data_IF_850634371899
#
_entry.id   IF_850634371899
#
_cell.length_a   1.000
_cell.length_b   1.000
_cell.length_c   1.000
_cell.angle_alpha   90.00
_cell.angle_beta   90.00
_cell.angle_gamma   90.00
#
_symmetry.space_group_name_H-M   'P 1'
#
loop_
_entity.id
_entity.type
_entity.pdbx_description
1 polymer ?
#
# COMPACT_ATOMS: atom_id res chain seq x y z
N UNK A 1 -7.32 16.09 0.90
CA UNK A 1 -6.31 15.26 0.44
C UNK A 1 -7.00 13.85 0.64
N UNK A 2 -6.03 13.09 -0.05
CA UNK A 2 -6.27 11.28 0.25
C UNK A 2 -5.40 11.08 1.22
N UNK A 3 -5.62 10.78 2.51
CA UNK A 3 -5.21 10.16 3.81
C UNK A 3 -5.42 8.21 3.75
N UNK A 4 -3.83 7.76 3.82
CA UNK A 4 -3.86 6.34 4.75
C UNK A 4 -4.15 6.34 5.81
N UNK A 5 -4.72 5.28 6.19
CA UNK A 5 -4.81 4.87 7.36
C UNK A 5 -4.39 3.05 7.20
N UNK A 6 -3.91 2.44 8.51
CA UNK A 6 -3.80 1.24 8.62
C UNK A 6 -5.08 0.67 10.01
N UNK A 7 -5.81 0.22 9.79
CA UNK A 7 -5.95 -0.37 11.01
C UNK A 7 -6.55 -1.81 11.12
N UNK A 8 -6.09 -2.28 12.11
CA UNK A 8 -5.81 -3.32 13.04
C UNK A 8 -7.29 -3.98 13.53
N UNK A 9 -7.72 -4.84 12.99
CA UNK A 9 -8.70 -5.72 13.39
C UNK A 9 -9.18 -7.17 14.16
N UNK A 10 -9.68 -7.75 14.79
CA UNK A 10 -9.46 -9.09 15.93
C UNK A 10 -10.37 -10.24 14.73
N UNK A 11 -9.68 -10.32 12.82
CA UNK A 11 -10.75 -11.27 12.12
C UNK A 11 -9.82 -11.60 11.35
N UNK A 12 -10.27 -13.12 11.07
CA UNK A 12 -9.32 -13.64 9.55
C UNK A 12 -10.28 -13.97 8.71
N UNK A 13 -11.79 -13.20 8.97
CA UNK A 13 -12.67 -13.49 7.84
C UNK A 13 -12.49 -12.38 6.77
N UNK A 14 -11.18 -12.38 5.32
CA UNK A 14 -11.21 -11.72 4.72
C UNK A 14 -12.25 -11.15 3.76
N UNK A 15 -12.85 -12.11 3.11
CA UNK A 15 -13.78 -12.23 2.57
C UNK A 15 -14.74 -11.43 2.96
N UNK A 16 -15.25 -10.96 4.10
CA UNK A 16 -16.23 -10.25 4.71
C UNK A 16 -15.74 -9.07 5.01
N UNK A 17 -13.90 -8.79 5.67
CA UNK A 17 -13.19 -7.82 5.37
C UNK A 17 -13.14 -6.66 4.29
N UNK A 18 -12.81 -7.50 3.15
CA UNK A 18 -12.50 -6.98 2.09
C UNK A 18 -14.07 -6.92 1.26
N UNK A 19 -15.35 -7.27 1.29
CA UNK A 19 -16.78 -6.67 1.26
C UNK A 19 -16.89 -5.50 1.72
N UNK A 20 -16.39 -5.35 3.01
CA UNK A 20 -17.04 -3.98 4.01
C UNK A 20 -16.14 -3.33 4.05
N UNK A 21 -14.73 -3.19 3.62
CA UNK A 21 -13.85 -1.91 3.99
C UNK A 21 -13.90 -1.13 2.63
N UNK A 22 -13.84 -1.94 1.62
CA UNK A 22 -14.48 -1.03 -0.08
C UNK A 22 -15.82 -0.24 0.47
N UNK A 23 -16.33 -0.03 1.26
CA UNK A 23 -17.72 0.56 1.60
C UNK A 23 -16.80 1.53 2.35
N UNK A 24 -15.77 1.65 3.25
CA UNK A 24 -15.48 2.65 3.86
C UNK A 24 -14.41 3.34 3.22
N UNK A 25 -13.70 2.71 2.02
CA UNK A 25 -12.67 3.56 1.17
C UNK A 25 -11.57 2.36 0.28
N UNK A 26 -11.08 2.65 -0.27
CA UNK A 26 -9.88 1.80 -1.01
C UNK A 26 -8.74 1.34 -0.36
N UNK A 27 -8.93 0.07 -0.17
CA UNK A 27 -7.91 -1.03 0.22
C UNK A 27 -6.89 -0.70 -0.86
N UNK A 28 -5.59 -1.17 -0.25
CA UNK A 28 -4.38 -1.08 -0.53
C UNK A 28 -3.74 -2.68 -0.19
N UNK A 29 -4.02 -2.57 1.39
CA UNK A 29 -3.37 -3.66 1.79
C UNK A 29 -4.44 -4.73 2.35
N UNK A 30 -4.51 -6.12 2.72
CA UNK A 30 -4.50 -6.50 3.55
C UNK A 30 -3.93 -7.79 4.24
N UNK A 31 -3.87 -7.74 5.26
CA UNK A 31 -2.47 -8.55 5.69
C UNK A 31 -3.12 -9.28 7.16
N UNK A 32 -3.52 -10.79 6.58
CA UNK A 32 -3.77 -11.39 7.95
C UNK A 32 -2.48 -11.80 8.41
N UNK A 33 -2.64 -12.25 10.23
CA UNK A 33 -1.69 -11.69 10.71
C UNK A 33 -1.74 -12.88 11.80
N UNK A 34 -0.53 -13.73 12.47
CA UNK A 34 -0.73 -14.54 13.65
C UNK A 34 -1.88 -14.27 14.98
N UNK A 35 -2.10 -14.89 15.10
CA UNK A 35 -2.90 -14.77 16.76
C UNK A 35 -4.56 -13.95 16.25
N UNK A 36 -4.92 -14.52 15.69
CA UNK A 36 -6.53 -13.85 14.76
C UNK A 36 -6.61 -12.58 13.91
N UNK A 37 -5.53 -11.71 13.89
CA UNK A 37 -5.68 -10.24 13.82
C UNK A 37 -5.56 -10.28 12.09
N UNK A 38 -6.21 -9.24 11.77
CA UNK A 38 -5.75 -8.71 10.14
C UNK A 38 -5.47 -6.77 10.55
N UNK A 39 -4.39 -6.93 9.59
CA UNK A 39 -4.20 -5.29 9.25
C UNK A 39 -4.64 -4.99 7.63
N UNK A 40 -5.25 -3.81 7.53
CA UNK A 40 -6.09 -3.28 6.88
C UNK A 40 -5.25 -1.57 6.40
N UNK A 41 -4.78 -1.86 5.63
CA UNK A 41 -4.07 -1.00 4.55
C UNK A 41 -5.63 -0.26 3.69
N UNK A 42 -5.56 1.38 3.95
CA UNK A 42 -7.16 1.82 3.46
C UNK A 42 -7.06 3.49 2.86
N UNK A 43 -7.36 4.09 2.14
CA UNK A 43 -7.05 5.21 1.56
C UNK A 43 -8.30 5.61 1.65
N UNK A 44 -8.98 6.69 2.50
CA UNK A 44 -9.78 7.56 2.55
C UNK A 44 -9.49 8.95 1.99
N UNK A 45 -10.83 9.24 1.51
CA UNK A 45 -10.70 11.00 1.18
C UNK A 45 -11.58 12.02 1.75
N UNK A 46 -12.26 11.30 3.38
CA UNK A 46 -13.04 11.96 4.36
C UNK A 46 -12.97 12.05 5.46
N UNK A 47 -13.65 12.42 6.43
CA UNK A 47 -13.00 11.80 8.10
C UNK A 47 -12.76 10.54 8.11
N UNK A 48 -12.29 9.89 9.16
CA UNK A 48 -11.23 8.58 8.97
C UNK A 48 -12.84 8.00 10.28
N UNK A 49 -12.92 8.65 11.20
CA UNK A 49 -13.99 8.60 12.33
C UNK A 49 -15.14 7.96 12.12
N UNK A 50 -15.66 8.65 11.15
CA UNK A 50 -17.04 8.35 10.23
C UNK A 50 -16.64 6.41 9.71
N UNK A 51 -15.82 6.86 8.58
CA UNK A 51 -15.65 5.43 8.07
C UNK A 51 -15.50 4.27 9.05
N UNK A 52 -14.50 4.35 10.39
CA UNK A 52 -14.97 3.44 11.52
C UNK A 52 -15.65 2.92 11.73
N UNK A 53 -16.56 3.99 12.19
CA UNK A 53 -17.83 3.51 12.68
C UNK A 53 -18.87 2.84 11.66
N UNK A 54 -18.79 3.69 10.51
CA UNK A 54 -19.39 2.44 9.21
C UNK A 54 -18.55 1.18 9.39
N UNK A 55 -17.57 0.74 9.30
CA UNK A 55 -17.05 -0.38 9.56
C UNK A 55 -17.06 -1.28 10.80
N UNK A 56 -17.69 -0.59 11.78
CA UNK A 56 -17.95 -1.12 13.03
C UNK A 56 -19.13 -2.14 13.36
N UNK A 57 -20.06 -0.69 12.11
CA UNK A 57 -21.89 -1.14 11.97
C UNK A 57 -21.67 -2.81 10.75
N UNK A 58 -20.99 -2.54 10.07
CA UNK A 58 -20.65 -3.74 9.22
C UNK A 58 -20.34 -4.56 9.37
N UNK A 59 -19.20 -4.78 10.07
CA UNK A 59 -18.86 -5.86 10.94
C UNK A 59 -18.52 -6.29 12.63
N UNK A 60 -20.18 -7.09 12.35
CA UNK A 60 -21.08 -6.79 13.96
C UNK A 60 -19.48 -7.53 14.81
N UNK A 61 -19.60 -8.71 14.33
CA UNK A 61 -18.35 -9.51 15.21
C UNK A 61 -16.84 -9.63 14.82
N UNK A 62 -16.43 -8.41 14.40
CA UNK A 62 -15.33 -7.64 14.28
C UNK A 62 -14.73 -6.22 14.96
N UNK A 63 -14.14 -6.57 16.07
CA UNK A 63 -13.67 -5.51 17.05
C UNK A 63 -12.20 -4.63 15.91
N UNK A 64 -12.28 -3.65 15.96
CA UNK A 64 -11.32 -2.90 15.73
C UNK A 64 -10.37 -2.38 16.59
N UNK A 65 -8.99 -2.72 16.91
CA UNK A 65 -8.05 -2.75 18.14
C UNK A 65 -7.60 -1.67 17.65
N UNK A 66 -7.21 -1.10 16.66
CA UNK A 66 -6.26 -0.25 16.56
C UNK A 66 -6.20 0.81 15.02
N UNK A 67 -6.38 2.19 14.84
CA UNK A 67 -6.15 2.58 13.56
C UNK A 67 -4.91 3.53 13.56
N UNK A 68 -4.46 3.66 12.75
CA UNK A 68 -2.78 4.73 12.74
C UNK A 68 -3.36 5.54 11.61
N UNK A 69 -2.73 6.79 11.53
CA UNK A 69 -2.65 7.40 10.18
C UNK A 69 -1.40 6.83 9.75
N UNK A 70 -1.18 6.67 8.61
CA UNK A 70 0.25 6.87 8.26
C UNK A 70 0.68 8.02 7.71
N UNK A 71 1.90 8.40 8.18
CA UNK A 71 2.62 10.01 7.82
C UNK A 71 2.98 10.07 6.29
N UNK A 72 1.82 10.56 5.79
CA UNK A 72 1.68 10.76 3.99
C UNK A 72 2.62 12.32 4.06
N UNK A 73 4.42 11.80 4.63
CA UNK A 73 5.25 12.71 3.89
C UNK A 73 4.92 13.70 2.76
N UNK A 74 4.73 15.04 2.48
CA UNK A 74 4.52 16.11 1.54
C UNK A 74 4.63 15.16 0.15
N UNK A 75 4.01 14.40 -0.50
CA UNK A 75 4.81 14.00 -1.36
C UNK A 75 4.59 14.74 -2.59
N UNK A 76 5.18 15.28 -3.40
CA UNK A 76 5.05 16.45 -4.18
C UNK A 76 4.77 15.76 -5.66
N UNK A 77 3.06 15.73 -5.69
CA UNK A 77 3.10 14.92 -7.52
C UNK A 77 3.36 15.99 -8.53
N UNK A 78 4.39 16.22 -8.79
CA UNK A 78 4.82 17.48 -10.19
C UNK A 78 4.71 16.03 -11.35
N UNK A 79 3.73 15.25 -11.50
CA UNK A 79 3.15 14.61 -12.32
C UNK A 79 2.19 15.29 -13.63
N UNK A 80 2.97 15.33 -14.79
CA UNK A 80 2.16 15.96 -15.49
C UNK A 80 1.00 14.98 -16.48
N UNK A 81 0.05 15.24 -16.98
CA UNK A 81 -0.73 14.62 -17.81
C UNK A 81 0.08 13.19 -18.83
N UNK A 82 1.30 13.61 -19.53
CA UNK A 82 1.92 12.98 -20.29
C UNK A 82 2.26 11.79 -19.01
N UNK A 83 2.57 12.06 -18.12
CA UNK A 83 3.03 10.98 -16.99
C UNK A 83 2.13 10.28 -16.23
N UNK A 84 1.00 10.48 -16.10
CA UNK A 84 0.00 9.95 -15.76
C UNK A 84 -0.74 8.89 -17.39
N UNK A 85 -1.03 9.40 -18.32
CA UNK A 85 -1.21 8.59 -19.50
C UNK A 85 -0.26 7.13 -19.75
N UNK A 86 0.82 7.70 -19.42
CA UNK A 86 2.12 6.14 -19.30
C UNK A 86 1.72 5.47 -18.22
N UNK A 87 1.81 5.95 -16.94
CA UNK A 87 1.34 5.12 -16.14
C UNK A 87 -0.05 4.73 -15.67
N UNK A 88 -0.74 5.20 -16.36
CA UNK A 88 -2.41 4.22 -16.79
C UNK A 88 -2.24 2.93 -17.96
N UNK A 89 -1.02 2.86 -18.79
CA UNK A 89 -1.03 1.79 -19.70
C UNK A 89 0.10 1.09 -18.52
N UNK A 90 0.61 1.50 -17.81
CA UNK A 90 1.56 0.59 -17.14
C UNK A 90 1.10 0.13 -15.51
N UNK A 91 0.22 0.36 -14.92
CA UNK A 91 -0.84 -0.12 -14.23
C UNK A 91 -1.72 -1.34 -14.97
N UNK A 92 -1.76 -1.44 -16.64
CA UNK A 92 -2.64 -2.25 -16.89
C UNK A 92 -2.01 -3.17 -17.54
N UNK A 93 -0.58 -3.30 -18.01
CA UNK A 93 0.34 -4.02 -18.37
C UNK A 93 1.96 -3.33 -17.94
N UNK A 94 2.54 -4.07 -16.67
CA UNK A 94 3.62 -3.27 -16.30
C UNK A 94 5.19 -3.38 -17.30
N UNK A 95 4.47 -4.71 -17.86
CA UNK A 95 5.42 -5.34 -18.98
C UNK A 95 5.45 -4.60 -20.16
N UNK A 96 4.45 -3.88 -20.36
CA UNK A 96 4.73 -3.13 -22.03
C UNK A 96 6.08 -2.64 -22.96
N UNK A 97 6.56 -2.97 -23.52
CA UNK A 97 7.29 -2.64 -24.30
C UNK A 97 7.21 -1.25 -24.95
N UNK A 98 8.19 -0.34 -24.84
CA UNK A 98 8.31 0.76 -25.15
C UNK A 98 7.26 1.32 -26.39
N UNK A 99 7.98 0.23 -27.99
CA UNK A 99 6.97 0.98 -29.22
C UNK A 99 5.67 0.41 -28.42
N UNK A 100 5.33 -0.31 -27.77
CA UNK A 100 3.49 -0.26 -27.38
C UNK A 100 2.93 0.69 -26.94
N UNK A 101 3.81 1.27 -25.93
CA UNK A 101 3.70 2.37 -25.53
C UNK A 101 3.35 3.75 -26.23
N UNK A 102 3.85 3.93 -26.93
CA UNK A 102 4.32 4.56 -28.32
C UNK A 102 3.21 4.79 -29.16
N UNK A 103 2.08 3.07 -30.08
CA UNK A 103 1.68 3.43 -30.61
C UNK A 103 -0.16 3.97 -29.30
N UNK A 104 0.32 3.36 -28.03
CA UNK A 104 -1.33 3.18 -27.39
C UNK A 104 -1.41 5.11 -26.90
N UNK A 105 0.29 5.19 -26.57
CA UNK A 105 -0.44 6.96 -26.16
C UNK A 105 -0.50 8.15 -27.34
N UNK A 106 0.36 7.88 -28.34
CA UNK A 106 0.29 8.52 -29.77
C UNK A 106 1.68 9.48 -29.51
N UNK A 107 2.53 8.61 -28.24
CA UNK A 107 3.84 9.57 -27.70
C UNK A 107 5.07 9.06 -28.80
N UNK A 108 5.83 9.92 -28.80
CA UNK A 108 7.33 9.51 -29.43
C UNK A 108 8.18 8.94 -28.44
N UNK A 109 8.47 7.45 -28.58
CA UNK A 109 9.64 6.68 -28.15
C UNK A 109 10.44 7.49 -27.17
N UNK A 110 11.56 8.60 -27.29
CA UNK A 110 11.82 9.31 -27.09
C UNK A 110 11.27 10.31 -25.73
N UNK A 111 9.86 11.20 -25.80
CA UNK A 111 9.26 11.45 -24.79
C UNK A 111 9.14 10.17 -23.89
N UNK A 112 8.81 8.86 -24.34
CA UNK A 112 7.93 8.04 -23.11
C UNK A 112 9.47 7.53 -22.31
N UNK A 113 10.73 7.34 -23.00
CA UNK A 113 11.87 7.28 -22.11
C UNK A 113 12.42 8.40 -21.07
N UNK A 114 12.08 9.68 -21.67
CA UNK A 114 12.45 10.56 -20.81
C UNK A 114 11.17 10.88 -19.40
N UNK A 115 10.26 10.55 -19.49
CA UNK A 115 8.59 10.30 -19.03
C UNK A 115 9.01 9.28 -17.80
N UNK A 116 9.95 7.80 -18.23
CA UNK A 116 9.93 6.45 -17.63
C UNK A 116 11.62 7.16 -16.91
N UNK A 117 12.18 7.55 -17.13
CA UNK A 117 13.46 7.61 -16.29
C UNK A 117 12.76 9.37 -15.08
N UNK A 118 12.21 9.91 -15.31
CA UNK A 118 11.23 11.00 -14.71
C UNK A 118 10.75 10.07 -13.43
N UNK A 119 10.01 9.73 -14.11
CA UNK A 119 9.09 8.26 -12.98
C UNK A 119 9.95 7.27 -12.47
N UNK A 120 10.72 7.01 -13.02
CA UNK A 120 11.83 6.17 -11.83
C UNK A 120 12.50 7.19 -10.64
N UNK A 121 12.96 8.11 -10.85
CA UNK A 121 13.38 9.02 -10.03
C UNK A 121 12.87 9.98 -9.40
N UNK A 122 10.97 9.54 -9.55
CA UNK A 122 9.72 10.22 -8.59
C UNK A 122 9.91 9.70 -7.30
N UNK A 123 10.46 10.23 -6.04
CA UNK A 123 9.71 9.70 -4.89
C UNK A 123 8.51 9.25 -4.42
N UNK A 124 7.67 10.15 -5.19
CA UNK A 124 6.06 9.47 -5.18
C UNK A 124 5.50 8.49 -5.89
N UNK A 125 6.75 7.68 -7.25
CA UNK A 125 6.29 6.05 -7.31
C UNK A 125 7.32 5.49 -7.41
N UNK A 126 6.85 4.34 -7.42
CA UNK A 126 7.89 3.22 -7.11
C UNK A 126 8.00 2.36 -7.84
N UNK A 127 8.44 1.36 -8.60
CA UNK A 127 8.51 0.43 -9.25
C UNK A 127 9.05 -0.61 -8.66
N UNK A 128 8.08 -1.67 -8.58
CA UNK A 128 8.18 -2.55 -7.47
C UNK A 128 7.76 -4.26 -8.60
N UNK A 129 8.70 -5.26 -8.09
CA UNK A 129 8.10 -6.89 -7.91
C UNK A 129 7.17 -6.93 -6.89
N UNK A 130 6.10 -7.20 -7.51
CA UNK A 130 4.98 -7.76 -6.35
C UNK A 130 5.22 -9.37 -6.42
N UNK A 131 5.36 -9.85 -5.49
CA UNK A 131 5.90 -11.47 -5.81
C UNK A 131 4.77 -12.19 -4.34
N UNK A 132 4.50 -13.23 -4.63
CA UNK A 132 3.27 -14.00 -3.66
C UNK A 132 4.26 -14.67 -2.99
N UNK A 133 4.64 -14.29 -1.44
CA UNK A 133 5.56 -15.24 -0.81
C UNK A 133 4.99 -16.94 -0.92
N UNK A 134 3.64 -16.69 -0.61
CA UNK A 134 3.45 -18.43 -0.53
C UNK A 134 3.68 -19.13 -1.57
N UNK A 135 4.08 -19.04 -2.46
CA UNK A 135 4.41 -19.51 -3.89
C UNK A 135 6.19 -19.67 -3.84
N UNK A 136 6.71 -19.30 -2.83
CA UNK A 136 8.24 -19.63 -2.46
C UNK A 136 8.54 -20.47 -1.44
N UNK A 137 9.08 -21.20 -1.87
CA UNK A 137 9.54 -23.37 -1.67
C UNK A 137 10.68 -22.42 0.22
N UNK A 138 10.05 -22.22 1.10
CA UNK A 138 11.48 -22.19 2.41
C UNK A 138 11.17 -20.99 2.43
N UNK A 139 10.26 -19.82 2.14
CA UNK A 139 9.77 -18.24 2.56
C UNK A 139 9.03 -18.74 3.27
N UNK A 140 9.68 -17.88 4.49
CA UNK A 140 8.44 -17.20 5.26
C UNK A 140 8.79 -16.08 5.79
N UNK A 141 7.31 -15.11 5.77
CA UNK A 141 7.50 -13.77 6.29
C UNK A 141 6.64 -13.86 7.40
N UNK A 142 7.37 -12.47 7.98
CA UNK A 142 6.61 -12.05 9.39
C UNK A 142 6.11 -10.62 9.63
N UNK A 143 5.08 -10.41 9.56
CA UNK A 143 4.98 -9.02 9.62
C UNK A 143 4.51 -8.68 11.55
N UNK A 144 5.47 -7.89 12.21
CA UNK A 144 5.23 -7.13 13.44
C UNK A 144 4.66 -6.21 13.42
N UNK A 145 3.54 -6.46 14.19
CA UNK A 145 2.76 -5.25 14.77
C UNK A 145 2.88 -4.76 16.29
N UNK A 146 3.78 -3.67 16.71
CA UNK A 146 4.25 -3.40 18.08
C UNK A 146 3.55 -1.66 18.33
N UNK A 147 2.73 -1.94 19.48
CA UNK A 147 2.40 -0.63 19.76
C UNK A 147 3.39 0.26 21.44
N UNK A 148 3.71 0.66 20.82
CA UNK A 148 4.64 1.55 21.80
C UNK A 148 4.90 2.75 22.24
N UNK A 149 4.84 2.96 23.56
CA UNK A 149 5.26 5.14 23.72
C UNK A 149 6.36 5.27 23.43
N UNK A 150 7.24 4.31 23.48
CA UNK A 150 8.77 4.46 22.46
C UNK A 150 9.09 5.33 21.61
N UNK A 151 10.14 6.66 21.75
CA UNK A 151 10.71 6.32 20.56
C UNK A 151 10.67 5.59 19.05
N UNK A 152 9.95 6.01 17.92
CA UNK A 152 9.80 4.74 16.99
C UNK A 152 11.32 4.81 16.08
N UNK A 153 12.16 5.70 16.29
CA UNK A 153 13.23 5.56 15.30
C UNK A 153 14.44 4.73 16.57
N UNK A 154 14.28 5.07 17.48
CA UNK A 154 15.43 4.08 18.85
C UNK A 154 14.93 2.77 18.52
N UNK A 155 13.70 2.16 18.25
CA UNK A 155 13.01 1.06 18.30
C UNK A 155 13.51 -0.14 16.86
N UNK A 156 12.93 1.32 15.82
CA UNK A 156 13.17 0.69 14.37
C UNK A 156 14.78 -0.17 14.59
N UNK A 157 15.53 1.15 15.39
CA UNK A 157 17.26 1.16 15.28
C UNK A 157 17.49 -0.72 15.97
N UNK A 158 16.75 -0.74 16.92
CA UNK A 158 16.96 -2.07 18.03
C UNK A 158 16.61 -3.41 16.77
N UNK A 159 15.50 -3.47 16.05
CA UNK A 159 14.93 -4.07 15.48
C UNK A 159 15.95 -4.35 13.95
N UNK A 160 16.56 -3.32 13.69
CA UNK A 160 17.97 -3.38 12.29
C UNK A 160 18.71 -4.60 13.22
N UNK A 161 19.42 -3.63 14.24
CA UNK A 161 20.60 -4.02 15.33
C UNK A 161 20.34 -5.64 15.60
N UNK A 162 19.07 -6.43 15.80
CA UNK A 162 18.94 -7.52 16.17
C UNK A 162 18.83 -8.57 15.18
N UNK A 163 17.62 -8.17 14.12
CA UNK A 163 17.64 -8.77 12.80
C UNK A 163 18.40 -8.68 11.62
N UNK A 164 19.18 -8.12 11.63
CA UNK A 164 20.11 -7.63 10.73
C UNK A 164 19.04 -7.44 8.83
N UNK A 165 19.99 -8.46 8.36
CA UNK A 165 19.59 -8.70 6.88
C UNK A 165 18.19 -8.72 6.48
N UNK A 166 17.46 -9.60 8.05
CA UNK A 166 16.20 -10.35 7.62
C UNK A 166 14.67 -9.68 8.19
N UNK A 167 15.81 -8.06 8.30
CA UNK A 167 14.76 -6.96 8.64
C UNK A 167 14.98 -6.06 7.29
N UNK A 168 12.88 -6.20 6.75
CA UNK A 168 12.46 -5.46 5.54
C UNK A 168 11.62 -4.01 5.86
#
# INVERSE_FOLDING_TARGET
GLNMFYIVVNSQNQKEIIKNVKLAGMPFAIVPCVGGITVIGIIVKEDMQQKIELLQKLMQDVRVMSVFEADNTKISHNLTRTDLEILSQLIQDPRKRIEQLSKDTNLSTKTINRALEKLQNNESIQFTLVYDPSKIEGFLCYAVVAITQEDIPKMLKKFEDEFGEDYL
#
